data_IF_903346220041
#
_entry.id   IF_903346220041
#
_cell.length_a   1.000
_cell.length_b   1.000
_cell.length_c   1.000
_cell.angle_alpha   90.00
_cell.angle_beta   90.00
_cell.angle_gamma   90.00
#
_symmetry.space_group_name_H-M   'P 1'
#
loop_
_entity.id
_entity.type
_entity.pdbx_description
1 polymer ?
#
# COMPACT_ATOMS: atom_id res chain seq x y z
N UNK A 1 -10.88 -3.48 1.12
CA UNK A 1 -10.43 -3.06 2.11
C UNK A 1 -10.64 -4.14 3.61
N UNK A 2 -9.64 -4.54 4.52
CA UNK A 2 -10.15 -5.35 5.43
C UNK A 2 -10.45 -5.20 6.97
N UNK A 3 -9.36 -3.69 7.26
CA UNK A 3 -9.82 -3.24 8.42
C UNK A 3 -9.04 -2.05 8.81
N UNK A 4 -9.12 -0.89 9.61
CA UNK A 4 -8.60 0.30 9.33
C UNK A 4 -8.85 0.01 11.33
N UNK A 5 -7.83 0.50 11.75
CA UNK A 5 -6.67 1.31 12.75
C UNK A 5 -6.47 2.58 12.59
N UNK A 6 -6.80 3.76 13.51
CA UNK A 6 -6.49 5.08 13.08
C UNK A 6 -6.34 5.50 11.82
N UNK A 7 -4.72 5.84 11.64
CA UNK A 7 -4.20 6.16 10.23
C UNK A 7 -4.19 4.87 9.17
N UNK A 8 -4.12 3.70 9.65
CA UNK A 8 -3.37 2.18 9.21
C UNK A 8 -4.56 1.45 8.50
N UNK A 9 -4.58 1.65 7.26
CA UNK A 9 -5.46 0.69 6.46
C UNK A 9 -4.72 -0.43 6.11
N UNK A 10 -5.42 -1.61 6.45
CA UNK A 10 -5.14 -3.23 6.08
C UNK A 10 -6.03 -3.70 5.09
N UNK A 11 -4.95 -3.60 3.68
CA UNK A 11 -5.62 -4.17 2.77
C UNK A 11 -5.31 -5.63 1.94
N UNK A 12 -6.46 -6.21 1.22
CA UNK A 12 -5.63 -7.48 0.98
C UNK A 12 -6.19 -7.52 -0.36
N UNK A 13 -5.61 -8.51 -1.31
CA UNK A 13 -4.89 -8.77 -2.59
C UNK A 13 -6.63 -9.65 -2.64
N UNK A 14 -7.86 -9.13 -3.84
CA UNK A 14 -8.20 -10.04 -4.32
C UNK A 14 -7.92 -11.64 -4.79
N UNK A 15 -7.35 -11.82 -5.42
CA UNK A 15 -6.69 -13.46 -5.83
C UNK A 15 -5.32 -13.91 -4.90
N UNK A 16 -4.70 -12.69 -4.29
CA UNK A 16 -3.87 -13.22 -3.33
C UNK A 16 -4.03 -12.95 -1.92
N UNK A 17 -4.94 -13.54 -1.42
CA UNK A 17 -5.29 -13.93 -0.07
C UNK A 17 -4.61 -14.07 1.42
N UNK A 18 -3.22 -14.31 0.51
CA UNK A 18 -1.99 -14.95 1.93
C UNK A 18 -1.55 -13.17 2.02
N UNK A 19 -1.32 -12.47 0.83
CA UNK A 19 -0.38 -11.07 0.79
C UNK A 19 -1.78 -9.84 1.27
N UNK A 20 -1.20 -9.34 3.04
CA UNK A 20 -1.96 -8.48 3.28
C UNK A 20 -1.13 -7.04 3.29
N UNK A 21 -1.45 -5.95 3.10
CA UNK A 21 -0.83 -4.66 2.97
C UNK A 21 -1.06 -3.89 3.68
N UNK A 22 -0.30 -2.91 4.47
CA UNK A 22 -0.85 -1.79 5.80
C UNK A 22 -0.42 -0.68 4.93
N UNK A 23 -1.31 0.30 4.70
CA UNK A 23 -1.08 1.29 3.70
C UNK A 23 -0.92 2.41 4.88
N UNK A 24 -0.22 3.60 5.31
CA UNK A 24 -0.40 4.92 6.20
C UNK A 24 -1.20 6.00 5.41
N UNK A 25 -2.71 5.77 5.79
CA UNK A 25 -3.30 6.86 5.55
C UNK A 25 -3.29 7.98 6.16
N UNK A 26 -1.79 9.39 5.96
CA UNK A 26 -2.33 10.12 6.89
C UNK A 26 -2.84 11.68 6.27
N UNK A 27 -3.78 11.45 5.47
CA UNK A 27 -4.79 12.53 4.98
C UNK A 27 -3.20 13.17 3.83
N UNK A 28 -3.55 14.30 4.03
CA UNK A 28 -2.73 15.21 2.66
C UNK A 28 -1.41 15.18 2.96
N UNK A 29 -0.68 13.94 3.69
CA UNK A 29 0.74 13.81 4.00
C UNK A 29 1.09 13.37 2.80
N UNK A 30 2.22 13.11 2.11
CA UNK A 30 2.91 12.47 1.33
C UNK A 30 3.32 10.93 2.14
N UNK A 31 3.40 9.71 1.63
CA UNK A 31 4.07 9.03 2.02
C UNK A 31 5.47 9.16 2.09
N UNK A 32 6.51 8.09 3.04
CA UNK A 32 7.91 8.35 2.76
C UNK A 32 8.30 7.63 1.72
N UNK A 33 9.20 7.65 0.75
CA UNK A 33 9.66 7.06 -0.50
C UNK A 33 10.20 5.72 0.21
N UNK A 34 10.91 5.32 1.47
CA UNK A 34 11.16 3.96 1.55
C UNK A 34 9.96 2.99 2.08
N UNK A 35 8.73 3.64 2.55
CA UNK A 35 7.00 2.96 2.79
C UNK A 35 6.87 2.41 1.70
N UNK A 36 6.59 4.04 0.35
CA UNK A 36 6.24 3.33 -0.29
C UNK A 36 6.95 2.64 -1.01
N UNK A 37 8.02 2.26 -1.69
CA UNK A 37 8.90 1.29 -2.19
C UNK A 37 8.71 -0.52 -1.29
N UNK A 38 8.72 0.19 0.12
CA UNK A 38 8.54 -1.27 0.73
C UNK A 38 6.91 -2.09 0.29
N UNK A 39 5.83 -1.00 0.00
CA UNK A 39 4.72 -1.14 -0.14
C UNK A 39 4.76 -1.96 -1.52
N UNK A 40 5.13 -1.01 -2.66
CA UNK A 40 5.48 -1.53 -4.48
C UNK A 40 6.08 -2.70 -4.05
N UNK A 41 6.78 -3.26 -3.45
CA UNK A 41 7.60 -4.70 -3.54
C UNK A 41 6.44 -5.85 -2.79
N UNK A 42 5.61 -5.08 -1.50
CA UNK A 42 4.75 -6.21 -0.93
C UNK A 42 4.20 -6.72 -1.83
N UNK A 43 3.49 -5.58 -2.84
CA UNK A 43 2.47 -6.26 -4.23
C UNK A 43 3.26 -6.63 -5.62
N UNK A 44 4.51 -7.10 -5.47
CA UNK A 44 5.46 -7.76 -6.44
C UNK A 44 5.55 -6.31 -7.45
N UNK A 45 5.16 -5.22 -7.29
CA UNK A 45 5.45 -4.29 -8.35
C UNK A 45 6.71 -3.68 -8.06
N UNK A 46 8.02 -4.23 -8.80
CA UNK A 46 9.12 -4.17 -8.47
C UNK A 46 9.64 -2.70 -9.53
N UNK A 47 8.36 -1.97 -10.03
CA UNK A 47 8.80 -1.09 -11.02
C UNK A 47 8.77 0.38 -10.39
N UNK A 48 9.52 1.61 -10.84
CA UNK A 48 9.65 2.63 -10.31
C UNK A 48 8.27 3.62 -10.81
N UNK A 49 7.30 3.08 -11.22
CA UNK A 49 5.83 4.19 -11.62
C UNK A 49 5.22 3.14 -11.30
N UNK A 50 3.62 3.95 -10.23
CA UNK A 50 2.20 3.61 -10.71
C UNK A 50 1.70 5.23 -11.58
N UNK A 51 1.98 4.68 -12.56
CA UNK A 51 1.40 6.13 -13.11
C UNK A 51 0.37 6.13 -13.69
N UNK A 52 -0.25 4.79 -13.89
CA UNK A 52 -1.76 4.38 -14.15
C UNK A 52 -2.94 4.47 -13.19
N UNK A 53 -2.47 5.05 -12.01
CA UNK A 53 -3.76 4.97 -11.15
C UNK A 53 -3.63 6.47 -10.65
N UNK A 54 -3.32 7.42 -11.41
CA UNK A 54 -3.83 8.42 -10.82
C UNK A 54 -4.91 9.14 -11.84
#
# INVERSE_FOLDING_TARGET
>A
MHHQRGSHIVLKHPERREVRIVVPCHGSRSVAPGTLHRILRDEGLTGDRPRELM
#
